data_IF_530221681094
#
_entry.id   IF_530221681094
#
_cell.length_a   1.000
_cell.length_b   1.000
_cell.length_c   1.000
_cell.angle_alpha   90.00
_cell.angle_beta   90.00
_cell.angle_gamma   90.00
#
_symmetry.space_group_name_H-M   'P 1'
#
loop_
_entity.id
_entity.type
_entity.pdbx_description
1 polymer ?
#
# COMPACT_ATOMS: atom_id res chain seq x y z
N UNK A 1 22.92 66.38 -13.04
CA UNK A 1 22.40 65.42 -14.81
C UNK A 1 23.08 64.26 -14.49
N UNK A 2 22.59 63.47 -13.12
CA UNK A 2 22.03 62.36 -13.86
C UNK A 2 22.47 61.60 -15.13
N UNK A 3 22.71 60.12 -15.00
CA UNK A 3 22.11 59.02 -14.42
C UNK A 3 23.70 57.86 -14.82
N UNK A 4 23.43 57.50 -13.25
CA UNK A 4 24.20 56.06 -13.19
C UNK A 4 23.18 54.88 -13.47
N UNK A 5 22.96 54.21 -14.46
CA UNK A 5 22.24 52.98 -14.62
C UNK A 5 22.87 51.94 -13.54
N UNK A 6 21.89 51.24 -12.40
CA UNK A 6 22.11 50.29 -11.95
C UNK A 6 21.34 49.73 -12.05
N UNK A 7 21.46 48.87 -13.19
CA UNK A 7 20.30 47.25 -13.30
C UNK A 7 20.34 46.85 -12.00
N UNK A 8 19.48 46.55 -11.62
CA UNK A 8 18.41 45.54 -10.59
C UNK A 8 17.70 44.39 -11.25
N UNK A 9 19.32 43.68 -11.30
CA UNK A 9 19.02 42.06 -11.44
C UNK A 9 18.21 41.35 -10.63
N UNK A 10 17.17 40.97 -10.82
CA UNK A 10 16.30 39.98 -9.36
C UNK A 10 17.01 39.04 -9.26
N UNK A 11 17.21 38.76 -8.06
CA UNK A 11 17.67 37.55 -7.16
C UNK A 11 16.70 36.79 -7.74
N UNK A 12 16.53 35.43 -8.75
CA UNK A 12 15.90 34.66 -8.64
C UNK A 12 15.94 33.36 -7.66
N UNK A 13 14.94 33.81 -6.43
CA UNK A 13 15.19 32.66 -6.02
C UNK A 13 14.68 31.28 -6.60
N UNK A 14 15.94 30.27 -6.63
CA UNK A 14 15.90 29.08 -6.91
C UNK A 14 14.95 27.98 -5.76
N UNK A 15 13.46 27.76 -6.17
CA UNK A 15 12.55 27.77 -5.14
C UNK A 15 13.23 25.92 -4.79
N UNK A 16 13.89 25.38 -4.13
CA UNK A 16 13.82 24.15 -3.56
C UNK A 16 12.91 23.58 -3.48
N UNK A 17 12.51 23.29 -4.77
CA UNK A 17 11.16 22.09 -4.88
C UNK A 17 11.84 21.15 -5.00
N UNK A 18 12.12 20.31 -3.88
CA UNK A 18 12.40 18.84 -3.92
C UNK A 18 10.85 18.34 -3.99
N UNK A 19 10.64 18.20 -5.56
CA UNK A 19 9.46 17.50 -5.57
C UNK A 19 9.79 16.11 -5.15
N UNK A 20 9.13 15.89 -3.95
CA UNK A 20 8.82 14.41 -3.57
C UNK A 20 7.95 13.56 -4.68
N UNK A 21 8.40 12.88 -5.46
CA UNK A 21 8.37 12.39 -6.41
C UNK A 21 7.42 11.33 -5.28
N UNK A 22 5.76 11.92 -6.37
CA UNK A 22 4.40 10.50 -5.61
C UNK A 22 5.10 8.96 -5.47
N UNK A 23 5.66 8.52 -4.34
CA UNK A 23 6.11 7.10 -4.30
C UNK A 23 5.24 6.42 -4.77
N UNK A 24 5.36 5.87 -6.05
CA UNK A 24 4.93 5.04 -6.71
C UNK A 24 3.93 4.25 -5.21
N UNK A 25 2.45 4.10 -5.43
CA UNK A 25 1.63 3.56 -4.36
C UNK A 25 1.52 2.07 -5.01
N UNK A 26 2.39 0.88 -4.92
CA UNK A 26 2.28 -0.17 -4.81
C UNK A 26 0.68 -0.63 -5.35
N UNK A 27 0.81 -1.32 -6.48
CA UNK A 27 -0.73 -1.04 -7.11
C UNK A 27 -1.24 -2.66 -6.75
N UNK A 28 -2.25 -2.38 -5.64
CA UNK A 28 -3.06 -3.45 -5.27
C UNK A 28 -3.80 -4.75 -6.08
N UNK A 29 -3.09 -5.39 -5.95
CA UNK A 29 -3.85 -6.61 -7.20
C UNK A 29 -5.59 -7.24 -7.02
N UNK A 30 -5.88 -7.30 -5.09
CA UNK A 30 -6.37 -7.62 -4.98
C UNK A 30 -7.48 -6.68 -4.19
N UNK A 31 -8.94 -6.55 -4.48
CA UNK A 31 -10.27 -5.08 -4.14
C UNK A 31 -10.83 -6.01 -2.37
N UNK A 32 -11.09 -5.30 -1.97
CA UNK A 32 -12.25 -5.43 -1.75
C UNK A 32 -13.52 -6.20 -1.66
N UNK A 33 -14.03 -7.19 -0.89
CA UNK A 33 -14.77 -8.49 -1.39
C UNK A 33 -14.07 -9.65 -2.40
N UNK A 34 -13.31 -9.25 -2.67
CA UNK A 34 -12.16 -10.24 -3.23
C UNK A 34 -11.99 -11.60 -2.04
N UNK A 35 -12.73 -12.57 -3.09
CA UNK A 35 -12.36 -13.97 -2.40
C UNK A 35 -10.86 -14.27 -2.75
N UNK A 36 -10.19 -14.81 -1.45
CA UNK A 36 -8.39 -14.85 -1.54
C UNK A 36 -8.19 -16.27 -0.78
N UNK A 37 -6.72 -17.08 -1.59
CA UNK A 37 -6.98 -18.57 -0.50
C UNK A 37 -5.58 -18.62 -0.22
N UNK A 38 -5.04 -18.95 1.01
CA UNK A 38 -3.84 -19.08 1.14
C UNK A 38 -3.33 -20.58 2.16
N UNK A 39 -1.85 -20.95 2.17
CA UNK A 39 -2.27 -21.50 3.14
C UNK A 39 -1.86 -21.85 4.73
N UNK A 40 -2.29 -21.57 5.51
CA UNK A 40 -2.37 -21.66 7.08
C UNK A 40 -2.40 -22.75 7.60
N UNK A 41 -1.94 -22.52 9.21
CA UNK A 41 -1.67 -23.71 10.18
C UNK A 41 -2.68 -23.70 11.16
N UNK A 42 -3.71 -25.04 10.62
CA UNK A 42 -4.39 -25.21 11.57
C UNK A 42 -3.72 -26.87 12.62
N UNK A 43 -3.60 -26.57 14.44
CA UNK A 43 -3.37 -27.87 14.53
C UNK A 43 -2.27 -28.72 14.37
N UNK A 44 -1.21 -27.90 13.94
CA UNK A 44 -0.15 -28.34 13.04
C UNK A 44 0.05 -28.77 12.12
N UNK A 45 -1.18 -28.69 11.33
CA UNK A 45 -1.09 -29.60 10.03
C UNK A 45 -1.96 -27.90 8.65
N UNK A 46 -0.91 -28.28 7.60
CA UNK A 46 -1.26 -27.41 6.53
C UNK A 46 -2.52 -27.28 5.86
N UNK A 47 -3.45 -26.29 6.07
CA UNK A 47 -4.48 -26.82 5.42
C UNK A 47 -4.78 -25.34 4.77
N UNK A 48 -5.83 -25.19 3.35
CA UNK A 48 -5.76 -24.54 2.63
C UNK A 48 -6.68 -23.38 3.66
N UNK A 49 -6.33 -22.13 3.85
CA UNK A 49 -8.11 -20.87 4.24
C UNK A 49 -8.31 -20.34 3.35
N UNK A 50 -9.58 -19.94 3.11
CA UNK A 50 -9.83 -19.38 2.26
C UNK A 50 -10.54 -18.07 3.32
N UNK A 51 -10.42 -16.72 2.56
CA UNK A 51 -10.73 -15.37 3.21
C UNK A 51 -11.58 -14.42 2.31
N UNK A 52 -12.18 -13.21 2.71
CA UNK A 52 -12.01 -12.22 2.25
C UNK A 52 -11.76 -11.28 2.09
N UNK A 53 -11.11 -9.86 1.28
CA UNK A 53 -10.12 -9.08 1.45
C UNK A 53 -11.29 -7.83 2.25
N UNK A 54 -10.81 -7.53 3.36
CA UNK A 54 -11.91 -6.94 4.15
C UNK A 54 -11.33 -5.19 3.63
N UNK A 55 -9.73 -5.20 4.08
CA UNK A 55 -8.95 -3.56 3.39
C UNK A 55 -7.58 -4.31 2.99
N UNK A 56 -6.95 -3.06 2.08
CA UNK A 56 -5.98 -3.25 1.50
C UNK A 56 -5.28 -2.21 2.38
N UNK A 57 -3.51 -2.38 2.97
CA UNK A 57 -2.73 -1.67 3.49
C UNK A 57 -1.71 -1.24 2.66
N UNK A 58 -1.31 -0.02 2.32
CA UNK A 58 -0.43 0.38 1.62
C UNK A 58 0.80 0.72 2.31
N UNK A 59 2.22 0.27 2.11
CA UNK A 59 3.22 0.14 2.89
C UNK A 59 3.74 1.24 1.86
N UNK A 60 4.80 2.40 2.84
CA UNK A 60 5.65 3.28 2.21
C UNK A 60 6.60 2.31 1.36
N UNK A 61 6.72 1.55 1.78
CA UNK A 61 8.16 0.73 0.85
C UNK A 61 7.70 -0.24 -0.13
N UNK A 62 6.74 0.27 -0.64
CA UNK A 62 6.39 -0.38 -1.93
C UNK A 62 5.39 -2.10 -2.18
N UNK A 63 5.27 -2.39 -1.00
CA UNK A 63 4.42 -3.14 -0.95
C UNK A 63 2.72 -3.58 -0.84
N UNK A 64 1.62 -4.32 -0.22
CA UNK A 64 0.78 -4.10 -0.27
C UNK A 64 0.17 -5.24 0.33
N UNK A 65 -0.43 -5.27 1.92
CA UNK A 65 -0.95 -5.74 2.67
C UNK A 65 -2.18 -5.85 2.74
N UNK A 66 -2.89 -7.16 2.96
CA UNK A 66 -4.25 -7.08 3.27
C UNK A 66 -4.83 -7.79 4.40
N UNK A 67 -5.77 -7.04 4.96
CA UNK A 67 -6.70 -7.59 5.99
C UNK A 67 -7.57 -8.37 5.64
N UNK A 68 -7.34 -9.22 5.83
CA UNK A 68 -8.34 -10.52 5.76
C UNK A 68 -9.68 -10.77 6.92
N UNK A 69 -10.74 -11.06 6.03
CA UNK A 69 -11.53 -11.47 7.28
C UNK A 69 -11.81 -13.40 6.42
N UNK A 70 -12.06 -14.22 7.46
CA UNK A 70 -12.30 -15.68 7.41
C UNK A 70 -13.99 -16.10 6.65
N UNK A 71 -14.40 -16.60 5.71
CA UNK A 71 -15.52 -16.67 4.85
C UNK A 71 -16.28 -17.35 6.13
N UNK A 72 -16.06 -18.69 6.19
CA UNK A 72 -16.83 -19.48 7.14
C UNK A 72 -17.11 -18.44 8.84
N UNK A 73 -16.76 -18.23 9.70
CA UNK A 73 -16.39 -17.08 10.63
C UNK A 73 -16.31 -15.72 10.61
N UNK A 74 -16.57 -15.06 9.83
CA UNK A 74 -16.40 -13.95 9.73
C UNK A 74 -15.75 -12.94 10.26
N UNK A 75 -14.76 -13.63 11.49
CA UNK A 75 -13.40 -12.78 12.05
C UNK A 75 -12.35 -12.53 11.21
N UNK A 76 -11.27 -11.52 11.92
CA UNK A 76 -10.51 -10.94 11.08
C UNK A 76 -9.45 -11.74 11.30
N UNK A 77 -8.79 -12.32 10.12
CA UNK A 77 -7.35 -13.02 10.44
C UNK A 77 -6.48 -12.67 11.47
N UNK A 78 -6.18 -13.18 12.36
CA UNK A 78 -4.75 -13.16 13.36
C UNK A 78 -5.39 -11.41 13.75
N UNK A 79 -6.65 -11.04 14.28
CA UNK A 79 -7.13 -9.54 14.43
C UNK A 79 -6.48 -8.63 13.68
N UNK A 80 -6.57 -9.23 12.71
CA UNK A 80 -6.73 -7.97 11.73
C UNK A 80 -4.57 -7.60 11.19
N UNK A 81 -4.35 -8.50 11.02
CA UNK A 81 -2.81 -8.40 10.66
C UNK A 81 -2.75 -8.43 9.46
N UNK A 82 -2.25 -7.86 8.89
CA UNK A 82 -1.58 -7.52 7.33
C UNK A 82 -0.84 -8.79 6.55
N UNK A 83 -1.78 -9.59 6.09
CA UNK A 83 -0.97 -10.57 5.04
C UNK A 83 -0.16 -9.69 3.68
N UNK A 84 0.81 -10.19 3.24
CA UNK A 84 1.33 -9.63 1.96
C UNK A 84 0.80 -10.50 0.90
N UNK A 85 0.67 -9.80 -0.12
CA UNK A 85 0.16 -9.69 -1.52
C UNK A 85 0.93 -11.08 -2.07
N UNK A 86 2.04 -11.40 -2.12
CA UNK A 86 2.63 -12.61 -1.84
C UNK A 86 2.21 -13.85 -1.69
N UNK A 87 1.64 -13.98 -0.59
CA UNK A 87 1.49 -15.01 -0.06
C UNK A 87 -0.09 -15.38 -0.09
N UNK A 88 -0.56 -14.49 -0.70
CA UNK A 88 -2.20 -14.84 -1.66
C UNK A 88 -2.17 -15.29 -3.06
N UNK A 89 -3.63 -16.19 -2.79
CA UNK A 89 -3.68 -16.90 -4.03
C UNK A 89 -5.11 -16.28 -4.73
N UNK A 90 -5.84 -15.48 -5.76
CA UNK A 90 -7.20 -15.83 -6.40
C UNK A 90 -7.88 -16.43 -5.77
N UNK A 91 -9.03 -16.52 -4.90
CA UNK A 91 -10.00 -17.82 -4.48
C UNK A 91 -10.39 -17.94 -6.25
N UNK A 92 -11.04 -19.28 -6.11
CA UNK A 92 -11.83 -19.60 -7.25
C UNK A 92 -13.23 -19.80 -6.83
#
# INVERSE_FOLDING_TARGET
MASNEFEDQPAQMIEDERAEEPLEHARAKYGKGDMVHMATIANGQRVKGVFTVQAAIYNQRGWVEYQLKDTLTGQLHRHGAGVREKELKPGA
#
